data_IF_606978532235
#
_entry.id   IF_606978532235
#
_cell.length_a   1.000
_cell.length_b   1.000
_cell.length_c   1.000
_cell.angle_alpha   90.00
_cell.angle_beta   90.00
_cell.angle_gamma   90.00
#
_symmetry.space_group_name_H-M   'P 1'
#
loop_
_entity.id
_entity.type
_entity.pdbx_description
1 polymer ?
#
# COMPACT_ATOMS: atom_id res chain seq x y z
N UNK A 1 4.18 7.90 64.75
CA UNK A 1 3.84 8.76 63.14
C UNK A 1 3.93 8.27 62.26
N UNK A 2 3.62 7.63 61.15
CA UNK A 2 4.31 6.84 60.33
C UNK A 2 2.63 7.05 59.32
N UNK A 3 3.14 8.15 58.20
CA UNK A 3 2.29 8.68 57.21
C UNK A 3 1.47 7.77 55.98
N UNK A 4 0.76 7.07 56.10
CA UNK A 4 0.47 6.40 55.06
C UNK A 4 -0.36 6.47 53.99
N UNK A 5 0.68 7.02 52.77
CA UNK A 5 0.06 7.64 51.97
C UNK A 5 -1.22 7.14 51.18
N UNK A 6 -2.09 7.91 51.04
CA UNK A 6 -3.37 7.57 50.05
C UNK A 6 -2.93 7.14 48.81
N UNK A 7 -2.61 6.06 48.10
CA UNK A 7 -2.57 5.65 46.77
C UNK A 7 -4.04 6.29 46.32
N UNK A 8 -3.90 7.08 45.03
CA UNK A 8 -5.15 7.58 44.57
C UNK A 8 -5.96 6.65 43.46
N UNK A 9 -7.49 6.07 43.76
CA UNK A 9 -8.16 5.38 43.54
C UNK A 9 -8.34 5.76 41.59
N UNK A 10 -7.58 4.60 41.26
CA UNK A 10 -7.80 4.24 39.55
C UNK A 10 -8.99 4.53 39.23
N UNK A 11 -9.54 5.48 39.36
CA UNK A 11 -11.16 5.63 38.72
C UNK A 11 -11.69 4.11 37.00
N UNK A 12 -11.93 3.44 37.16
CA UNK A 12 -12.08 2.36 36.02
C UNK A 12 -12.74 2.91 35.20
N UNK A 13 -13.17 3.77 33.88
CA UNK A 13 -13.17 3.95 32.84
C UNK A 13 -14.22 2.90 32.16
N UNK A 14 -15.26 2.23 32.46
CA UNK A 14 -15.93 1.46 31.90
C UNK A 14 -16.56 2.40 30.47
N UNK A 15 -15.33 2.09 29.75
CA UNK A 15 -15.71 2.68 28.33
C UNK A 15 -17.00 1.62 27.46
N UNK A 16 -18.58 2.05 27.98
CA UNK A 16 -19.80 1.84 27.33
C UNK A 16 -18.68 1.10 25.60
N UNK A 17 -19.51 -0.18 24.85
CA UNK A 17 -18.86 -0.10 23.77
C UNK A 17 -20.00 0.02 23.07
N UNK A 18 -20.36 1.68 22.48
CA UNK A 18 -21.14 1.44 21.33
C UNK A 18 -20.22 1.44 20.08
N UNK A 19 -19.73 1.00 20.02
CA UNK A 19 -19.11 0.48 18.73
C UNK A 19 -19.49 0.04 17.14
N UNK A 20 -20.63 -0.53 17.30
CA UNK A 20 -20.78 -0.69 15.64
C UNK A 20 -21.49 0.18 14.82
N UNK A 21 -22.12 0.77 15.28
CA UNK A 21 -22.95 1.47 14.12
C UNK A 21 -22.27 2.84 13.30
N UNK A 22 -21.74 3.34 14.00
CA UNK A 22 -21.02 4.30 13.00
C UNK A 22 -19.34 4.14 12.36
N UNK A 23 -18.84 2.87 13.06
CA UNK A 23 -17.77 2.15 11.86
C UNK A 23 -18.53 1.73 10.57
N UNK A 24 -19.81 0.90 11.12
CA UNK A 24 -20.20 0.43 9.62
C UNK A 24 -20.50 1.05 9.02
N UNK A 25 -21.38 2.49 9.18
CA UNK A 25 -21.20 3.36 8.32
C UNK A 25 -19.97 4.17 8.08
N UNK A 26 -19.01 4.12 7.89
CA UNK A 26 -18.02 4.75 7.45
C UNK A 26 -17.12 3.53 6.59
N UNK A 27 -17.26 2.48 6.87
CA UNK A 27 -16.85 1.49 6.11
C UNK A 27 -18.39 1.51 4.77
N UNK A 28 -19.28 1.01 4.94
CA UNK A 28 -20.16 1.39 3.94
C UNK A 28 -20.04 2.72 3.34
N UNK A 29 -19.65 3.75 3.85
CA UNK A 29 -19.36 4.86 3.01
C UNK A 29 -18.09 4.52 2.02
N UNK A 30 -16.91 3.80 1.88
CA UNK A 30 -15.96 3.63 1.38
C UNK A 30 -16.71 2.74 0.16
N UNK A 31 -17.42 1.46 0.67
CA UNK A 31 -18.09 0.50 -0.13
C UNK A 31 -18.57 1.09 -1.60
N UNK A 32 -19.54 2.48 -0.85
CA UNK A 32 -20.50 3.13 -1.74
C UNK A 32 -19.65 4.26 -2.56
N UNK A 33 -18.37 4.54 -2.30
CA UNK A 33 -17.29 5.31 -3.16
C UNK A 33 -16.75 4.67 -3.62
N UNK A 34 -16.20 3.28 -3.65
CA UNK A 34 -15.60 2.51 -4.35
C UNK A 34 -16.78 2.16 -6.08
N UNK A 35 -17.91 1.56 -5.23
CA UNK A 35 -18.89 1.18 -5.92
C UNK A 35 -19.03 2.65 -7.19
N UNK A 36 -19.02 3.67 -6.58
CA UNK A 36 -19.64 4.72 -7.59
C UNK A 36 -18.51 5.38 -8.36
N UNK A 37 -17.15 5.00 -8.05
CA UNK A 37 -16.45 5.58 -8.79
C UNK A 37 -15.84 4.90 -9.83
N UNK A 38 -15.91 2.93 -9.07
CA UNK A 38 -14.97 2.50 -10.08
C UNK A 38 -16.29 1.34 -11.10
N UNK A 39 -17.62 1.57 -10.64
CA UNK A 39 -18.70 0.73 -10.89
C UNK A 39 -18.90 1.20 -12.50
N UNK A 40 -18.42 1.55 -13.51
CA UNK A 40 -18.40 1.70 -15.06
C UNK A 40 -17.54 0.39 -15.32
N UNK A 41 -16.27 0.11 -14.89
CA UNK A 41 -15.13 -0.67 -15.16
C UNK A 41 -15.91 -2.44 -15.03
N UNK A 42 -16.99 -2.52 -14.31
CA UNK A 42 -17.88 -3.56 -14.30
C UNK A 42 -18.12 -3.95 -15.71
N UNK A 43 -18.38 -3.36 -16.17
CA UNK A 43 -19.06 -3.53 -17.48
C UNK A 43 -18.16 -3.27 -19.21
N UNK A 44 -16.71 -2.78 -18.47
CA UNK A 44 -15.49 -2.47 -19.51
C UNK A 44 -15.41 -4.53 -20.06
N UNK A 45 -14.97 -4.57 -21.35
CA UNK A 45 -14.50 -5.85 -22.20
C UNK A 45 -12.69 -5.70 -21.64
N UNK A 46 -11.96 -6.84 -22.13
CA UNK A 46 -10.71 -6.73 -22.48
C UNK A 46 -10.38 -5.40 -22.63
N UNK A 47 -9.09 -4.79 -23.03
CA UNK A 47 -8.63 -3.74 -23.82
C UNK A 47 -7.19 -4.70 -24.03
N UNK A 48 -6.67 -4.48 -25.14
CA UNK A 48 -5.42 -5.19 -25.71
C UNK A 48 -4.23 -4.94 -25.22
N UNK A 49 -4.22 -3.85 -24.41
CA UNK A 49 -2.98 -3.21 -23.97
C UNK A 49 -2.45 -3.49 -22.87
N UNK A 50 -3.33 -3.99 -21.99
CA UNK A 50 -3.22 -4.59 -20.40
C UNK A 50 -3.44 -5.89 -20.37
N UNK A 51 -4.60 -6.37 -21.43
CA UNK A 51 -4.92 -7.17 -20.54
C UNK A 51 -3.95 -9.09 -21.24
N UNK A 52 -3.45 -8.55 -22.60
CA UNK A 52 -2.83 -9.44 -23.28
C UNK A 52 -2.01 -10.46 -22.41
N UNK A 53 -1.70 -10.24 -21.41
CA UNK A 53 -0.80 -11.42 -19.98
C UNK A 53 -1.82 -12.00 -19.79
N UNK A 54 -3.34 -11.26 -19.37
CA UNK A 54 -3.93 -12.48 -19.14
C UNK A 54 -4.67 -13.52 -20.43
N UNK A 55 -4.82 -12.60 -21.67
CA UNK A 55 -5.33 -13.60 -22.69
C UNK A 55 -4.50 -14.20 -23.46
N UNK A 56 -3.60 -14.21 -23.21
CA UNK A 56 -2.50 -15.07 -23.48
C UNK A 56 -2.24 -16.29 -22.89
N UNK A 57 -2.74 -16.63 -21.65
CA UNK A 57 -2.43 -18.06 -20.71
C UNK A 57 -3.92 -18.09 -20.30
N UNK A 58 -5.11 -17.40 -21.49
CA UNK A 58 -6.67 -18.60 -21.81
C UNK A 58 -6.08 -19.16 -22.71
N UNK A 59 -6.93 -20.49 -22.98
CA UNK A 59 -6.80 -21.16 -24.08
C UNK A 59 -7.28 -20.59 -25.52
N UNK A 60 -6.72 -20.71 -26.81
CA UNK A 60 -7.43 -19.53 -27.64
C UNK A 60 -9.12 -20.09 -27.84
N UNK A 61 -9.78 -19.12 -28.95
CA UNK A 61 -10.65 -18.86 -28.99
C UNK A 61 -11.03 -20.12 -30.21
N UNK A 62 -11.77 -21.41 -29.91
CA UNK A 62 -12.06 -22.51 -31.01
C UNK A 62 -11.31 -23.99 -30.06
N UNK A 63 -10.41 -23.52 -29.21
CA UNK A 63 -9.68 -24.61 -28.51
C UNK A 63 -11.11 -25.53 -28.25
N UNK A 64 -10.87 -27.28 -27.95
CA UNK A 64 -11.48 -28.19 -27.53
C UNK A 64 -11.97 -27.81 -26.07
N UNK A 65 -13.37 -28.07 -25.91
CA UNK A 65 -13.81 -28.13 -24.62
C UNK A 65 -12.82 -29.15 -23.54
N UNK A 66 -12.47 -28.31 -22.58
CA UNK A 66 -11.89 -28.65 -21.57
C UNK A 66 -9.93 -28.55 -22.06
N UNK A 67 -9.44 -27.87 -22.81
CA UNK A 67 -8.31 -27.59 -22.59
C UNK A 67 -8.18 -26.72 -21.92
N UNK A 68 -7.16 -26.76 -21.13
CA UNK A 68 -6.67 -25.98 -19.46
C UNK A 68 -5.31 -25.44 -20.36
N UNK A 69 -5.39 -24.11 -20.22
CA UNK A 69 -3.98 -23.54 -20.51
C UNK A 69 -2.79 -24.07 -19.66
N UNK A 70 -1.54 -24.36 -20.51
CA UNK A 70 -0.93 -25.26 -19.45
C UNK A 70 0.17 -23.96 -18.91
N UNK A 71 0.16 -24.03 -17.49
CA UNK A 71 0.61 -22.76 -17.01
C UNK A 71 1.98 -23.69 -16.62
N UNK A 72 2.90 -22.87 -17.11
CA UNK A 72 4.29 -22.99 -16.79
C UNK A 72 5.11 -21.70 -15.83
N UNK A 73 4.64 -21.91 -13.98
CA UNK A 73 4.82 -21.23 -12.92
C UNK A 73 6.11 -21.51 -12.98
N UNK A 74 6.86 -22.21 -13.24
CA UNK A 74 8.21 -22.19 -13.19
C UNK A 74 9.28 -21.60 -14.06
N UNK A 75 8.50 -21.73 -15.06
CA UNK A 75 9.57 -21.21 -16.20
C UNK A 75 9.06 -19.43 -16.40
N UNK A 76 8.17 -19.12 -16.00
CA UNK A 76 7.53 -17.79 -15.65
C UNK A 76 8.26 -17.11 -14.58
N UNK A 77 8.13 -17.57 -13.42
CA UNK A 77 8.67 -17.08 -12.07
C UNK A 77 10.14 -17.26 -11.95
N UNK A 78 10.74 -18.03 -12.60
CA UNK A 78 12.42 -17.98 -12.16
C UNK A 78 13.26 -18.54 -13.23
N UNK A 79 12.29 -17.96 -14.61
CA UNK A 79 13.53 -17.90 -15.83
C UNK A 79 12.95 -16.96 -16.96
N UNK A 80 11.49 -16.88 -16.93
CA UNK A 80 11.35 -15.65 -18.10
C UNK A 80 11.31 -14.49 -17.29
N UNK A 81 10.89 -14.02 -16.50
CA UNK A 81 10.83 -12.67 -15.34
C UNK A 81 12.39 -12.21 -15.45
N UNK A 82 13.10 -13.51 -14.36
CA UNK A 82 14.57 -13.03 -14.35
C UNK A 82 15.27 -12.63 -15.58
N UNK A 83 15.19 -13.02 -16.86
CA UNK A 83 15.72 -12.88 -17.88
C UNK A 83 15.12 -11.52 -18.65
N UNK A 84 14.38 -10.84 -18.22
CA UNK A 84 14.25 -9.48 -18.26
C UNK A 84 13.94 -8.26 -17.14
N UNK A 85 14.95 -9.16 -15.86
CA UNK A 85 15.54 -8.08 -14.89
C UNK A 85 14.07 -8.24 -13.57
N UNK A 86 13.20 -9.20 -13.79
CA UNK A 86 12.18 -8.78 -13.02
C UNK A 86 12.68 -9.92 -12.17
N UNK A 87 11.65 -10.08 -10.70
CA UNK A 87 11.29 -10.91 -9.99
C UNK A 87 10.28 -11.09 -9.02
N UNK A 88 9.06 -12.10 -8.87
CA UNK A 88 7.64 -11.24 -9.26
C UNK A 88 6.87 -13.01 -8.46
N UNK A 89 8.17 -13.59 -7.99
CA UNK A 89 7.20 -15.30 -7.60
C UNK A 89 5.93 -15.13 -7.35
N UNK A 90 5.35 -14.69 -6.44
CA UNK A 90 4.51 -14.18 -5.67
C UNK A 90 2.64 -13.86 -6.51
N UNK A 91 3.46 -12.74 -7.03
CA UNK A 91 2.77 -12.19 -8.96
C UNK A 91 1.97 -13.38 -9.63
N UNK A 92 3.09 -14.15 -10.25
CA UNK A 92 2.74 -15.07 -11.23
C UNK A 92 1.79 -16.14 -10.63
N UNK A 93 2.36 -16.45 -9.17
CA UNK A 93 1.87 -17.68 -8.33
C UNK A 93 -0.05 -17.35 -8.52
N UNK A 94 -0.14 -15.86 -7.74
CA UNK A 94 -1.40 -15.87 -7.90
C UNK A 94 -2.51 -15.38 -9.18
N UNK A 95 -1.66 -15.08 -9.81
CA UNK A 95 -1.87 -14.78 -11.25
C UNK A 95 -2.33 -15.60 -12.07
N UNK A 96 -1.59 -16.46 -11.54
CA UNK A 96 -1.94 -18.17 -12.47
C UNK A 96 -2.98 -18.93 -11.44
N UNK A 97 -3.33 -18.87 -10.81
CA UNK A 97 -5.07 -19.05 -9.59
C UNK A 97 -5.89 -18.69 -10.20
N UNK A 98 -5.35 -17.12 -10.81
CA UNK A 98 -6.69 -16.05 -10.72
C UNK A 98 -7.49 -16.79 -12.38
N UNK A 99 -6.10 -16.99 -13.45
CA UNK A 99 -6.35 -17.15 -14.91
C UNK A 99 -7.04 -18.48 -14.71
N UNK A 100 -6.92 -19.38 -13.73
CA UNK A 100 -7.23 -20.85 -13.57
C UNK A 100 -8.65 -20.54 -13.07
N UNK A 101 -9.48 -19.82 -12.41
CA UNK A 101 -10.21 -19.39 -12.00
C UNK A 101 -11.83 -18.53 -12.76
N UNK A 102 -10.95 -17.57 -13.00
CA UNK A 102 -11.54 -16.87 -13.60
C UNK A 102 -11.88 -16.65 -15.21
N UNK A 103 -11.27 -17.48 -16.12
CA UNK A 103 -10.95 -17.44 -16.95
C UNK A 103 -11.20 -16.68 -17.72
N UNK A 104 -11.88 -16.16 -19.21
CA UNK A 104 -11.93 -15.04 -20.10
C UNK A 104 -13.06 -14.34 -19.61
N UNK A 105 -13.63 -14.46 -18.46
CA UNK A 105 -14.48 -13.05 -18.05
C UNK A 105 -14.16 -11.89 -17.43
N UNK A 106 -14.30 -10.99 -18.22
CA UNK A 106 -13.88 -9.95 -17.94
C UNK A 106 -14.51 -8.63 -16.77
N UNK A 107 -15.48 -9.58 -16.74
CA UNK A 107 -16.67 -8.90 -15.52
C UNK A 107 -15.92 -9.28 -14.23
N UNK A 108 -15.39 -10.88 -14.40
CA UNK A 108 -15.36 -11.62 -12.64
C UNK A 108 -14.02 -10.83 -12.68
N UNK A 109 -12.97 -10.51 -13.64
CA UNK A 109 -11.57 -9.82 -13.31
C UNK A 109 -11.56 -8.07 -12.98
N UNK A 110 -12.74 -7.64 -13.23
CA UNK A 110 -12.78 -6.50 -13.20
C UNK A 110 -13.69 -6.56 -11.36
N UNK A 111 -14.46 -7.43 -10.62
CA UNK A 111 -15.07 -7.80 -9.93
C UNK A 111 -13.91 -8.16 -8.88
N UNK A 112 -12.88 -8.70 -8.75
CA UNK A 112 -11.67 -8.88 -8.23
C UNK A 112 -10.86 -7.79 -8.13
N UNK A 113 -10.39 -7.22 -8.99
CA UNK A 113 -9.53 -5.85 -9.00
C UNK A 113 -10.48 -4.66 -7.97
N UNK A 114 -11.51 -4.30 -8.27
CA UNK A 114 -12.56 -3.44 -7.57
C UNK A 114 -12.31 -4.44 -6.00
N UNK A 115 -12.99 -5.30 -5.91
CA UNK A 115 -12.59 -6.19 -4.37
C UNK A 115 -11.55 -5.43 -4.07
N UNK A 116 -10.00 -6.13 -4.07
CA UNK A 116 -9.22 -5.56 -3.39
C UNK A 116 -8.46 -4.43 -3.37
N UNK A 117 -9.46 -3.12 -4.17
CA UNK A 117 -9.69 -2.27 -4.18
C UNK A 117 -10.00 -1.69 -2.56
N UNK A 118 -11.14 -1.69 -2.74
CA UNK A 118 -12.22 -1.73 -1.65
C UNK A 118 -11.63 -2.10 -0.32
N UNK A 119 -10.82 -3.30 -0.04
CA UNK A 119 -10.92 -3.51 1.21
C UNK A 119 -9.16 -3.45 0.80
N UNK A 120 -8.69 -2.55 0.55
CA UNK A 120 -7.09 -2.27 0.95
C UNK A 120 -7.19 -0.24 1.42
N UNK A 121 -8.52 -0.26 0.33
CA UNK A 121 -8.95 1.03 1.36
C UNK A 121 -9.65 1.11 2.81
N UNK A 122 -10.54 -0.10 3.49
CA UNK A 122 -10.96 -0.15 4.29
C UNK A 122 -9.65 -0.57 5.33
N UNK A 123 -8.66 -1.13 4.96
CA UNK A 123 -7.75 -1.31 5.82
C UNK A 123 -6.82 -0.43 6.18
N UNK A 124 -6.51 0.44 5.01
CA UNK A 124 -6.09 1.91 5.41
C UNK A 124 -6.45 2.97 6.10
N UNK A 125 -8.19 2.62 6.26
CA UNK A 125 -8.77 3.43 6.76
C UNK A 125 -8.79 2.55 8.65
N UNK A 126 -9.08 1.26 8.95
CA UNK A 126 -8.66 0.34 9.88
C UNK A 126 -7.31 0.53 10.58
N UNK A 127 -5.95 1.26 9.60
CA UNK A 127 -5.11 1.68 10.09
C UNK A 127 -4.91 3.14 10.89
N UNK A 128 -5.86 4.13 9.96
CA UNK A 128 -5.71 5.61 10.71
C UNK A 128 -6.60 5.37 11.79
N UNK A 129 -7.53 4.38 11.84
CA UNK A 129 -8.43 4.39 13.18
C UNK A 129 -7.43 3.88 14.19
N UNK A 130 -6.50 2.97 14.18
CA UNK A 130 -5.64 2.41 14.94
C UNK A 130 -4.73 3.30 15.26
N UNK A 131 -4.43 4.30 14.36
CA UNK A 131 -3.36 5.56 15.11
C UNK A 131 -4.12 6.61 15.67
N UNK A 132 -5.38 6.41 15.82
CA UNK A 132 -6.51 7.37 16.49
C UNK A 132 -6.79 8.87 15.96
N UNK A 133 -6.96 8.36 14.40
CA UNK A 133 -7.19 9.54 13.74
C UNK A 133 -8.92 9.31 13.51
N UNK A 134 -9.36 10.94 13.88
CA UNK A 134 -10.94 10.81 13.75
C UNK A 134 -11.48 9.87 12.45
N UNK A 135 -12.95 9.48 12.21
CA UNK A 135 -13.60 9.09 10.88
C UNK A 135 -13.35 9.74 10.27
N UNK A 136 -13.80 10.92 9.57
CA UNK A 136 -14.44 11.45 8.82
C UNK A 136 -12.49 11.78 7.61
N UNK A 137 -11.50 12.14 8.40
CA UNK A 137 -9.83 11.96 7.97
C UNK A 137 -9.95 10.54 7.66
N UNK A 138 -10.01 9.44 8.32
CA UNK A 138 -9.67 8.01 7.90
C UNK A 138 -10.65 7.38 6.83
N UNK A 139 -11.37 7.64 7.06
CA UNK A 139 -12.58 7.66 5.45
C UNK A 139 -11.76 8.65 4.52
N UNK A 140 -11.40 9.48 4.16
CA UNK A 140 -10.81 10.18 3.54
C UNK A 140 -9.57 9.69 2.87
N UNK A 141 -8.27 9.39 3.94
CA UNK A 141 -7.34 8.11 3.48
C UNK A 141 -7.71 7.20 2.90
N UNK A 142 -8.50 6.32 3.29
CA UNK A 142 -8.82 5.26 2.80
C UNK A 142 -9.18 5.50 1.03
N UNK A 143 -10.11 6.78 1.46
CA UNK A 143 -11.24 6.56 -0.18
C UNK A 143 -10.39 7.48 -1.78
N UNK A 144 -9.27 7.99 -0.46
CA UNK A 144 -8.29 8.80 -1.59
C UNK A 144 -7.19 7.67 -2.48
N UNK A 145 -7.22 6.47 -1.65
CA UNK A 145 -6.93 5.13 -1.92
C UNK A 145 -7.57 4.49 -3.81
N UNK A 146 -8.66 4.96 -3.47
CA UNK A 146 -9.48 4.66 -4.32
C UNK A 146 -9.85 5.61 -5.89
N UNK A 147 -10.14 6.66 -5.44
CA UNK A 147 -10.20 8.15 -6.57
C UNK A 147 -8.85 9.02 -6.37
N UNK A 148 -7.88 8.95 -6.57
CA UNK A 148 -6.62 9.63 -6.42
C UNK A 148 -6.20 9.88 -7.61
N UNK A 149 -5.59 10.83 -8.45
CA UNK A 149 -5.46 10.92 -9.39
C UNK A 149 -4.26 10.09 -10.07
N UNK A 150 -4.16 9.33 -10.98
CA UNK A 150 -3.23 8.01 -11.47
C UNK A 150 -3.84 6.54 -10.73
N UNK A 151 -3.96 6.59 -9.01
CA UNK A 151 -4.67 5.63 -7.63
C UNK A 151 -5.02 4.90 -8.50
N UNK A 152 -6.33 5.76 -9.60
CA UNK A 152 -7.80 4.86 -9.74
C UNK A 152 -7.52 4.13 -10.94
N UNK A 153 -6.30 3.96 -11.43
CA UNK A 153 -6.01 3.21 -12.61
C UNK A 153 -5.74 1.81 -12.47
N UNK A 154 -4.88 2.04 -11.01
CA UNK A 154 -4.93 0.76 -10.59
C UNK A 154 -5.70 -0.37 -10.19
N UNK A 155 -7.11 -0.22 -10.05
CA UNK A 155 -8.48 -0.59 -9.71
C UNK A 155 -9.07 -0.72 -10.97
N UNK A 156 -8.24 -0.07 -12.11
CA UNK A 156 -9.54 -0.46 -13.54
C UNK A 156 -8.48 -1.05 -14.09
N UNK A 157 -7.48 -1.02 -14.47
CA UNK A 157 -7.01 -2.08 -15.13
C UNK A 157 -6.47 -3.19 -14.83
N UNK A 158 -6.80 -4.38 -15.43
CA UNK A 158 -6.67 -5.93 -15.01
C UNK A 158 -5.37 -6.31 -15.10
N UNK A 159 -4.08 -5.72 -15.68
CA UNK A 159 -2.53 -6.92 -15.76
C UNK A 159 -1.45 -6.15 -14.24
N UNK A 160 -2.24 -5.00 -14.36
CA UNK A 160 -1.47 -4.42 -12.75
C UNK A 160 -1.15 -5.01 -11.63
N UNK A 161 -0.26 -5.56 -11.50
CA UNK A 161 1.31 -6.34 -10.47
C UNK A 161 1.09 -5.32 -9.05
N UNK A 162 0.50 -4.02 -9.34
CA UNK A 162 0.48 -3.26 -8.28
C UNK A 162 -0.87 -3.47 -7.04
N UNK A 163 -2.04 -3.82 -7.72
CA UNK A 163 -3.17 -4.53 -7.50
C UNK A 163 -2.79 -5.16 -5.65
N UNK A 164 -2.20 -6.43 -6.26
CA UNK A 164 -1.92 -7.35 -4.66
C UNK A 164 -0.89 -6.66 -3.92
N UNK A 165 0.47 -5.86 -4.44
CA UNK A 165 1.20 -5.53 -3.62
C UNK A 165 1.04 -4.72 -2.76
N UNK A 166 -0.65 -3.60 -3.16
CA UNK A 166 -1.25 -2.66 -2.22
C UNK A 166 -1.96 -3.15 -1.63
N UNK A 167 -2.58 -4.10 -1.78
CA UNK A 167 -3.47 -5.30 -0.58
C UNK A 167 -2.38 -5.81 0.38
N UNK A 168 -1.18 -6.34 -0.04
CA UNK A 168 -0.59 -6.98 1.33
C UNK A 168 0.37 -5.45 1.84
N UNK A 169 0.79 -4.70 1.09
CA UNK A 169 1.59 -3.32 1.49
C UNK A 169 0.20 -2.77 3.08
N UNK A 170 -0.84 -2.56 2.76
CA UNK A 170 -1.88 -2.03 3.41
C UNK A 170 -2.39 -3.02 4.51
N UNK A 171 -2.34 -4.39 4.63
CA UNK A 171 -2.50 -5.37 5.79
C UNK A 171 -0.96 -5.26 6.42
N UNK A 172 0.39 -4.93 5.92
CA UNK A 172 1.17 -4.96 7.24
C UNK A 172 1.21 -3.79 7.17
N UNK A 173 0.63 -2.54 6.50
CA UNK A 173 0.63 -1.36 7.64
C UNK A 173 -0.68 -1.43 8.65
N UNK A 174 -1.99 -2.09 8.91
CA UNK A 174 -2.55 -2.38 9.79
C UNK A 174 -1.74 -3.10 10.63
N UNK A 175 -1.21 -4.27 10.31
CA UNK A 175 -0.66 -5.61 11.51
C UNK A 175 0.36 -4.66 11.96
N UNK A 176 1.37 -3.47 11.66
CA UNK A 176 1.83 -2.88 12.33
C UNK A 176 1.47 -1.67 13.25
N UNK A 177 0.24 -0.80 13.24
CA UNK A 177 -0.81 -0.04 13.95
C UNK A 177 -1.57 -1.05 15.24
N UNK A 178 -1.79 -2.39 14.96
CA UNK A 178 -2.48 -2.79 15.50
C UNK A 178 -1.68 -3.75 16.91
N UNK A 179 -0.69 -4.23 15.77
CA UNK A 179 0.63 -4.56 17.24
C UNK A 179 1.19 -3.64 17.90
N UNK A 180 0.94 -2.55 17.69
CA UNK A 180 1.68 -0.98 18.25
C UNK A 180 0.03 -0.86 19.45
N UNK A 181 -1.14 -1.28 19.42
CA UNK A 181 -1.94 -1.10 20.68
C UNK A 181 -2.27 -2.12 21.22
N UNK A 182 -1.39 -2.66 20.63
CA UNK A 182 -2.04 -4.33 21.93
C UNK A 182 -0.64 -4.65 22.94
N UNK A 183 -1.17 -4.97 23.62
CA UNK A 183 -0.01 -5.79 25.05
C UNK A 183 0.52 -7.01 24.46
N UNK A 184 -0.63 -7.83 23.51
CA UNK A 184 -0.03 -9.54 23.42
C UNK A 184 0.10 -8.90 21.43
N UNK A 185 1.16 -8.78 21.00
CA UNK A 185 1.28 -8.75 19.55
C UNK A 185 2.25 -9.75 18.28
N UNK A 186 2.01 -10.84 18.77
CA UNK A 186 2.78 -11.54 18.12
C UNK A 186 2.22 -12.07 16.45
N UNK A 187 0.64 -12.21 16.76
CA UNK A 187 -0.22 -12.47 15.74
C UNK A 187 -0.29 -11.08 15.07
N UNK A 188 -0.09 -10.38 15.29
CA UNK A 188 -0.03 -8.86 14.62
C UNK A 188 0.99 -8.75 13.77
N UNK A 189 2.39 -8.88 14.47
CA UNK A 189 4.11 -9.11 14.27
C UNK A 189 3.95 -9.79 13.33
N UNK A 190 3.49 -11.30 12.66
CA UNK A 190 3.72 -12.09 11.92
C UNK A 190 2.99 -11.85 11.01
N UNK A 191 1.38 -10.79 10.99
CA UNK A 191 0.95 -11.11 9.90
C UNK A 191 1.60 -9.52 9.29
N UNK A 192 2.12 -8.77 10.20
CA UNK A 192 3.01 -7.80 9.48
C UNK A 192 4.17 -8.24 8.94
N UNK A 193 4.90 -9.47 9.45
CA UNK A 193 5.80 -10.01 8.18
C UNK A 193 5.33 -10.71 7.04
N UNK A 194 4.39 -11.19 7.31
CA UNK A 194 3.64 -11.42 6.19
C UNK A 194 2.92 -11.12 4.82
N UNK A 195 2.84 -10.21 5.13
CA UNK A 195 2.23 -9.18 4.76
C UNK A 195 3.01 -8.20 3.79
N UNK A 196 4.43 -7.83 4.74
CA UNK A 196 5.53 -7.01 3.85
C UNK A 196 6.48 -7.94 3.13
N UNK A 197 6.70 -9.58 3.44
CA UNK A 197 6.76 -10.52 2.39
C UNK A 197 6.06 -10.42 1.07
N UNK A 198 4.88 -10.89 1.74
CA UNK A 198 4.37 -11.29 0.19
C UNK A 198 4.01 -9.48 -0.69
N UNK A 199 3.99 -8.51 -0.47
CA UNK A 199 4.18 -7.11 -0.62
C UNK A 199 5.64 -7.40 -1.61
N UNK A 200 6.83 -7.43 -1.01
CA UNK A 200 8.01 -7.30 -1.78
C UNK A 200 8.01 -8.66 -3.05
N UNK A 201 7.24 -9.52 -2.49
CA UNK A 201 7.37 -10.85 -3.68
C UNK A 201 6.66 -10.73 -4.77
N UNK A 202 5.54 -9.80 -4.47
CA UNK A 202 4.25 -8.93 -5.74
C UNK A 202 5.12 -8.27 -6.80
N UNK A 203 6.15 -7.13 -6.50
CA UNK A 203 6.96 -6.52 -7.42
C UNK A 203 7.65 -5.77 -6.47
N UNK A 204 9.21 -5.40 -7.20
CA UNK A 204 10.49 -4.86 -6.70
C UNK A 204 10.24 -3.39 -6.28
N UNK A 205 9.03 -2.93 -6.62
CA UNK A 205 8.51 -1.59 -6.21
C UNK A 205 8.63 -1.22 -4.39
N UNK A 206 7.31 -2.33 -4.26
CA UNK A 206 7.66 -2.79 -2.71
C UNK A 206 8.59 -2.73 -2.17
N UNK A 207 9.44 -3.44 -2.15
CA UNK A 207 11.02 -3.69 -1.21
C UNK A 207 10.70 -2.38 -1.00
N UNK A 208 11.11 -1.28 -1.06
CA UNK A 208 11.28 -0.15 -0.50
C UNK A 208 10.11 0.27 0.16
N UNK A 209 9.44 0.04 -0.48
CA UNK A 209 8.01 0.49 0.55
C UNK A 209 7.86 -0.39 2.37
N UNK A 210 8.24 -1.83 1.98
CA UNK A 210 8.59 -2.58 3.07
C UNK A 210 9.70 -2.57 4.17
N UNK A 211 10.83 -1.38 3.87
CA UNK A 211 11.60 -0.75 4.65
C UNK A 211 11.13 0.14 5.48
N UNK A 212 10.04 1.10 5.17
CA UNK A 212 8.99 2.17 5.07
C UNK A 212 8.23 1.43 6.42
N UNK A 213 7.67 0.14 5.77
CA UNK A 213 6.42 -0.14 6.86
C UNK A 213 7.84 -1.14 8.48
N UNK A 214 8.86 -1.45 8.58
CA UNK A 214 9.97 -1.63 9.47
C UNK A 214 10.24 -0.52 10.32
N UNK A 215 10.43 0.85 9.77
CA UNK A 215 10.87 2.30 10.41
C UNK A 215 9.36 2.47 10.95
N UNK A 216 8.37 2.70 10.24
CA UNK A 216 6.89 2.59 10.69
C UNK A 216 6.79 2.00 12.12
N UNK A 217 6.96 0.69 11.91
CA UNK A 217 6.66 -0.55 13.01
C UNK A 217 7.72 0.05 14.15
N UNK A 218 9.08 0.59 14.08
CA UNK A 218 9.82 0.46 15.09
C UNK A 218 9.71 1.87 15.30
N UNK A 219 9.40 2.87 14.99
CA UNK A 219 8.99 3.96 15.43
C UNK A 219 7.29 3.82 16.36
N UNK A 220 6.69 3.27 15.69
CA UNK A 220 5.27 3.11 16.47
C UNK A 220 5.65 2.55 18.20
N UNK A 221 6.72 1.84 18.48
CA UNK A 221 7.03 0.64 19.44
C UNK A 221 7.70 2.08 20.33
N UNK A 222 8.06 2.84 19.74
CA UNK A 222 9.28 4.24 20.83
C UNK A 222 8.17 4.85 21.21
N UNK A 223 6.81 5.09 20.84
CA UNK A 223 6.29 6.38 20.72
C UNK A 223 5.31 5.51 22.49
N UNK A 224 5.59 4.31 23.15
CA UNK A 224 4.94 3.46 23.86
C UNK A 224 5.33 4.94 24.79
N UNK A 225 5.00 5.06 26.03
CA UNK A 225 5.80 5.79 27.30
C UNK A 225 5.99 3.92 28.29
N UNK A 226 7.55 3.62 27.43
CA UNK A 226 7.91 2.65 28.86
C UNK A 226 8.67 3.29 29.57
N UNK A 227 8.35 2.30 30.86
CA UNK A 227 9.10 2.47 32.06
C UNK A 227 10.45 2.11 32.62
N UNK A 228 11.16 2.06 31.20
CA UNK A 228 12.30 2.00 31.47
C UNK A 228 13.33 2.38 29.94
N UNK A 229 14.53 3.16 30.25
CA UNK A 229 15.17 3.39 29.10
C UNK A 229 16.05 2.68 27.74
N UNK A 230 15.29 1.48 27.13
CA UNK A 230 15.32 0.42 26.49
C UNK A 230 14.10 -0.17 25.83
N UNK A 231 13.62 1.10 25.35
CA UNK A 231 12.75 0.54 24.26
C UNK A 231 13.48 0.23 22.86
N UNK A 232 13.09 -1.30 23.32
CA UNK A 232 13.69 -2.48 22.13
C UNK A 232 12.71 -2.39 20.88
N UNK A 233 13.83 -2.16 20.18
CA UNK A 233 13.14 -2.44 18.54
C UNK A 233 12.30 -3.95 18.24
N UNK A 234 11.07 -4.34 17.86
CA UNK A 234 10.38 -5.48 18.02
C UNK A 234 11.39 -6.06 16.68
N UNK A 235 11.73 -7.26 17.11
CA UNK A 235 12.60 -7.98 16.12
C UNK A 235 11.90 -8.27 15.14
N UNK A 236 10.18 -8.32 14.63
CA UNK A 236 9.49 -7.99 13.18
C UNK A 236 9.75 -7.12 12.73
N UNK A 237 10.20 -5.69 13.08
CA UNK A 237 10.92 -4.64 12.44
C UNK A 237 12.02 -5.21 11.62
N UNK A 238 12.91 -5.49 12.48
CA UNK A 238 14.18 -5.83 11.73
C UNK A 238 13.86 -6.84 11.20
N UNK A 239 13.05 -8.23 11.01
CA UNK A 239 12.96 -8.55 9.85
C UNK A 239 12.16 -8.49 8.48
N UNK A 240 11.20 -7.03 8.84
CA UNK A 240 10.53 -6.96 7.33
C UNK A 240 11.98 -5.81 6.99
N UNK A 241 12.60 -5.37 7.96
CA UNK A 241 13.66 -4.04 6.66
C UNK A 241 14.87 -5.15 6.18
N UNK A 242 14.88 -6.56 6.79
CA UNK A 242 15.85 -7.23 6.01
C UNK A 242 15.15 -7.56 5.05
N UNK A 243 13.87 -8.09 5.03
CA UNK A 243 13.25 -8.29 3.12
C UNK A 243 12.88 -7.18 2.61
N UNK A 244 12.64 -6.49 3.10
CA UNK A 244 12.90 -4.72 2.25
C UNK A 244 14.32 -4.68 1.75
N UNK A 245 15.24 -5.06 2.30
CA UNK A 245 16.96 -4.56 1.68
C UNK A 245 17.51 -6.18 1.03
N UNK A 246 16.63 -7.42 1.26
CA UNK A 246 17.34 -8.27 0.11
C UNK A 246 16.63 -8.03 -1.12
N UNK A 247 15.17 -7.80 -0.92
CA UNK A 247 13.70 -7.38 -2.21
C UNK A 247 14.95 -6.21 -3.08
N UNK A 248 15.55 -5.59 -2.59
CA UNK A 248 16.07 -4.52 -3.48
C UNK A 248 17.44 -4.71 -3.70
N UNK A 249 18.43 -5.39 -3.37
CA UNK A 249 19.59 -6.25 -3.64
C UNK A 249 18.98 -6.86 -4.56
N UNK A 250 18.19 -7.49 -4.47
CA UNK A 250 17.73 -8.76 -5.85
C UNK A 250 17.06 -7.91 -6.88
N UNK A 251 16.71 -6.82 -6.61
CA UNK A 251 16.44 -6.27 -8.39
C UNK A 251 17.17 -5.11 -8.53
N UNK A 252 18.37 -4.82 -7.74
CA UNK A 252 19.64 -4.06 -8.26
C UNK A 252 20.27 -5.47 -9.11
N UNK A 253 20.55 -6.29 -8.65
CA UNK A 253 20.86 -7.41 -9.53
C UNK A 253 20.50 -7.89 -10.43
N UNK A 254 19.56 -8.03 -10.47
CA UNK A 254 18.43 -8.45 -11.90
C UNK A 254 18.53 -7.53 -13.06
N UNK A 255 17.98 -5.91 -12.44
CA UNK A 255 17.88 -5.01 -13.56
C UNK A 255 19.01 -5.26 -13.94
N UNK A 256 20.38 -5.10 -13.25
CA UNK A 256 22.11 -4.92 -14.04
C UNK A 256 22.31 -6.31 -14.88
N UNK A 257 21.38 -7.36 -14.19
CA UNK A 257 21.81 -8.31 -15.34
C UNK A 257 20.86 -8.32 -16.32
N UNK A 258 19.64 -7.67 -16.59
CA UNK A 258 19.15 -7.55 -17.61
C UNK A 258 19.67 -6.51 -19.04
N UNK A 259 20.31 -6.04 -18.82
CA UNK A 259 21.32 -4.84 -19.33
C UNK A 259 20.45 -3.67 -19.85
N UNK A 260 20.81 -2.79 -20.39
CA UNK A 260 20.13 -1.36 -21.00
C UNK A 260 19.32 -1.63 -21.89
N UNK A 261 18.87 -2.34 -22.61
CA UNK A 261 17.48 -2.41 -23.31
C UNK A 261 16.27 -3.21 -22.44
N UNK A 262 16.82 -3.79 -21.17
CA UNK A 262 15.26 -3.71 -20.13
C UNK A 262 14.83 -2.95 -19.39
N UNK A 263 13.63 -3.09 -19.08
CA UNK A 263 12.84 -2.15 -18.59
C UNK A 263 13.66 -1.27 -17.20
N UNK A 264 14.36 -2.28 -16.49
CA UNK A 264 14.19 -1.77 -15.19
C UNK A 264 16.23 -1.39 -15.62
N UNK A 265 16.84 -2.28 -16.50
CA UNK A 265 18.24 -2.11 -17.04
C UNK A 265 18.40 -0.27 -17.37
N UNK A 266 17.78 -0.15 -17.98
CA UNK A 266 17.81 1.25 -18.80
C UNK A 266 17.84 2.17 -18.17
N UNK A 267 17.80 2.14 -16.36
CA UNK A 267 17.46 3.76 -16.01
C UNK A 267 19.01 3.30 -15.19
N UNK A 268 19.78 2.20 -15.09
CA UNK A 268 20.54 1.71 -14.41
C UNK A 268 21.58 2.39 -15.60
N UNK A 269 21.55 2.20 -16.96
CA UNK A 269 22.73 2.35 -17.67
C UNK A 269 22.88 3.75 -18.76
N UNK A 270 21.76 4.42 -18.32
CA UNK A 270 21.86 5.67 -19.26
C UNK A 270 22.28 7.05 -18.16
N UNK A 271 23.07 6.99 -17.82
CA UNK A 271 23.33 8.49 -16.85
C UNK A 271 23.30 9.74 -17.29
N UNK A 272 21.91 10.20 -17.59
CA UNK A 272 21.31 12.03 -17.75
C UNK A 272 20.88 12.05 -16.19
N UNK A 273 21.74 12.44 -15.50
CA UNK A 273 21.03 13.00 -14.41
C UNK A 273 20.70 14.41 -14.47
N UNK A 274 20.76 15.40 -15.38
CA UNK A 274 20.19 16.65 -15.28
C UNK A 274 18.48 16.32 -15.51
N UNK A 275 18.27 15.35 -16.94
CA UNK A 275 17.29 14.96 -17.68
C UNK A 275 16.38 14.21 -16.05
N UNK A 276 17.00 13.31 -15.78
CA UNK A 276 16.66 12.50 -14.27
C UNK A 276 16.21 13.53 -13.09
N UNK A 277 16.98 14.56 -12.24
CA UNK A 277 16.36 15.29 -11.74
C UNK A 277 15.32 16.08 -11.83
N UNK A 278 15.40 16.75 -13.13
CA UNK A 278 13.91 17.64 -13.32
C UNK A 278 13.27 16.61 -13.49
N UNK A 279 12.92 15.35 -14.05
CA UNK A 279 12.10 14.24 -13.69
C UNK A 279 11.61 14.09 -12.20
N UNK A 280 12.37 13.92 -11.40
CA UNK A 280 12.00 13.82 -9.89
C UNK A 280 11.55 15.12 -9.35
N UNK A 281 11.94 16.29 -10.22
CA UNK A 281 11.44 17.84 -9.43
C UNK A 281 10.19 17.80 -10.34
N UNK A 282 9.78 17.50 -11.55
CA UNK A 282 8.21 17.51 -11.53
C UNK A 282 7.58 16.58 -11.26
N UNK A 283 8.24 15.58 -11.12
CA UNK A 283 7.14 14.42 -10.15
C UNK A 283 6.55 15.02 -8.92
N UNK A 284 7.67 15.54 -8.29
CA UNK A 284 7.38 15.90 -6.74
C UNK A 284 6.20 17.33 -6.92
N UNK A 285 6.52 17.59 -7.76
CA UNK A 285 5.44 19.20 -7.75
C UNK A 285 4.33 18.38 -8.22
N UNK A 286 4.13 17.49 -9.10
CA UNK A 286 2.42 17.29 -9.15
C UNK A 286 2.25 15.98 -8.20
N UNK A 287 3.10 15.44 -7.57
CA UNK A 287 2.66 15.18 -5.50
C UNK A 287 1.91 15.69 -4.40
N UNK A 288 3.24 16.96 -5.00
CA UNK A 288 2.93 18.12 -3.88
C UNK A 288 1.68 19.00 -4.09
N UNK A 289 1.39 19.24 -5.80
CA UNK A 289 -0.10 19.80 -5.97
C UNK A 289 -0.91 19.23 -5.75
N UNK A 290 -1.46 17.67 -5.74
CA UNK A 290 -2.34 17.06 -5.71
C UNK A 290 -2.43 16.90 -4.22
N UNK A 291 -1.76 16.40 -3.00
CA UNK A 291 -1.24 16.28 -2.20
C UNK A 291 -2.08 17.83 -1.35
N UNK A 292 -1.48 18.79 -1.89
CA UNK A 292 -1.47 20.10 -1.50
C UNK A 292 -3.69 21.01 -1.53
N UNK A 293 -3.67 19.73 -2.81
CA UNK A 293 -5.70 20.18 -3.13
C UNK A 293 -6.20 19.16 -2.16
N UNK A 294 -5.72 18.01 -1.40
CA UNK A 294 -6.23 17.11 -0.34
C UNK A 294 -6.92 17.73 1.11
N UNK A 295 -5.03 17.89 1.31
CA UNK A 295 -5.25 18.82 2.41
C UNK A 295 -6.24 19.76 2.79
N UNK A 296 -6.08 20.67 1.76
CA UNK A 296 -7.14 21.61 1.62
C UNK A 296 -8.46 21.50 1.34
N UNK A 297 -8.62 20.42 0.88
CA UNK A 297 -10.20 19.66 0.92
C UNK A 297 -10.25 20.00 2.73
N UNK A 298 -9.25 18.77 3.33
CA UNK A 298 -9.04 18.10 4.31
C UNK A 298 -9.28 19.23 5.57
N UNK A 299 -9.03 20.28 5.44
CA UNK A 299 -8.77 21.77 6.06
C UNK A 299 -10.12 22.45 5.51
N UNK A 300 -10.72 22.49 4.61
CA UNK A 300 -12.32 23.26 4.69
C UNK A 300 -13.14 22.18 4.87
N UNK A 301 -13.07 21.26 5.27
CA UNK A 301 -14.33 19.90 5.54
C UNK A 301 -14.42 19.94 7.09
N UNK A 302 -13.14 20.55 7.54
CA UNK A 302 -12.72 20.48 8.83
C UNK A 302 -12.82 21.82 9.60
N UNK A 303 -12.47 23.01 8.81
CA UNK A 303 -12.72 24.10 9.19
C UNK A 303 -14.21 24.42 9.52
N UNK A 304 -15.23 24.18 9.28
CA UNK A 304 -16.41 24.46 10.23
C UNK A 304 -16.80 23.87 11.57
N UNK A 305 -15.83 22.68 11.59
CA UNK A 305 -16.19 22.29 13.29
C UNK A 305 -14.96 22.05 14.15
N UNK A 306 -13.71 22.71 13.17
CA UNK A 306 -12.51 22.93 14.11
C UNK A 306 -12.00 24.19 14.19
N UNK A 307 -12.65 25.14 13.84
CA UNK A 307 -12.37 26.74 14.07
C UNK A 307 -12.53 26.89 15.72
N UNK A 308 -13.02 25.92 16.62
CA UNK A 308 -12.77 26.42 18.05
C UNK A 308 -11.36 24.59 18.87
N UNK A 309 -11.11 24.61 17.96
CA UNK A 309 -10.60 22.92 18.73
C UNK A 309 -8.75 22.47 17.69
N UNK A 310 -8.54 23.33 16.81
CA UNK A 310 -7.29 23.07 16.07
C UNK A 310 -6.13 23.74 16.74
N UNK A 311 -5.61 23.25 17.99
CA UNK A 311 -4.85 23.69 18.25
C UNK A 311 -3.93 23.08 19.61
N UNK A 312 -3.70 22.20 19.73
CA UNK A 312 -3.10 20.85 20.11
C UNK A 312 -1.64 20.41 19.75
N UNK A 313 -0.84 21.11 20.22
CA UNK A 313 0.86 20.46 19.77
C UNK A 313 0.70 18.48 19.58
N UNK A 314 -0.50 18.25 20.33
CA UNK A 314 -0.68 16.76 20.07
C UNK A 314 -0.89 16.47 18.47
N UNK A 315 -2.12 16.78 17.64
CA UNK A 315 -2.34 16.45 16.42
C UNK A 315 -1.21 17.02 15.72
N UNK A 316 -0.09 18.00 15.60
CA UNK A 316 0.79 18.71 14.83
C UNK A 316 2.12 17.50 14.94
N UNK A 317 1.99 17.10 16.16
CA UNK A 317 3.19 15.71 16.55
C UNK A 317 2.48 14.46 15.61
N UNK A 318 1.29 14.24 15.99
CA UNK A 318 0.86 13.37 15.16
C UNK A 318 0.80 13.61 13.74
N UNK A 319 0.56 14.09 12.93
CA UNK A 319 0.66 14.86 11.82
C UNK A 319 2.18 14.73 10.95
N UNK A 320 3.15 15.05 11.25
CA UNK A 320 4.41 15.26 11.08
C UNK A 320 5.36 14.05 11.50
N UNK A 321 4.54 13.10 12.39
CA UNK A 321 4.33 11.47 12.60
C UNK A 321 4.48 11.05 11.25
N UNK A 322 3.31 10.83 10.85
CA UNK A 322 2.66 10.70 9.96
C UNK A 322 3.60 10.90 8.48
N UNK A 323 3.70 12.17 8.31
CA UNK A 323 4.15 12.62 7.53
C UNK A 323 5.81 11.88 7.01
N UNK A 324 6.35 11.57 8.11
CA UNK A 324 7.95 10.79 8.34
C UNK A 324 8.04 9.14 7.35
N UNK A 325 6.83 8.40 7.70
CA UNK A 325 6.41 7.22 7.39
C UNK A 325 6.23 7.49 5.66
N UNK A 326 5.78 8.11 5.56
CA UNK A 326 4.66 8.69 4.09
C UNK A 326 6.16 8.97 3.35
N UNK A 327 7.30 9.43 3.95
CA UNK A 327 7.97 10.31 2.51
C UNK A 327 8.54 9.00 2.82
N UNK A 328 9.32 8.39 3.87
CA UNK A 328 10.35 6.81 4.06
C UNK A 328 9.65 6.03 2.57
N UNK A 329 8.07 6.26 2.48
CA UNK A 329 7.27 5.36 1.30
C UNK A 329 7.38 6.28 -0.12
N UNK A 330 7.20 7.39 -0.24
CA UNK A 330 6.95 8.45 -1.42
C UNK A 330 8.56 8.35 -2.15
N UNK A 331 9.36 8.56 -0.99
CA UNK A 331 10.51 9.11 -1.92
C UNK A 331 11.75 8.55 -2.23
N UNK A 332 11.70 6.60 -2.09
CA UNK A 332 12.35 6.30 -2.88
C UNK A 332 11.86 5.61 -4.04
N UNK A 333 9.95 5.89 -4.65
CA UNK A 333 9.39 5.27 -5.37
C UNK A 333 9.72 6.62 -6.67
N UNK A 334 9.99 7.95 -5.83
CA UNK A 334 9.45 9.25 -6.85
C UNK A 334 11.71 9.21 -7.43
N UNK A 335 12.36 8.35 -6.45
CA UNK A 335 13.60 8.42 -6.92
C UNK A 335 13.66 7.28 -8.06
N UNK A 336 13.34 6.40 -8.04
CA UNK A 336 13.45 4.79 -8.54
C UNK A 336 12.85 4.98 -9.69
N UNK A 337 11.78 5.69 -10.30
CA UNK A 337 10.88 5.83 -11.47
C UNK A 337 10.75 6.77 -12.20
N UNK A 338 11.16 7.81 -11.48
CA UNK A 338 10.64 9.28 -11.80
C UNK A 338 10.94 9.84 -13.43
N UNK A 339 11.58 8.90 -14.47
CA UNK A 339 11.68 8.85 -15.63
C UNK A 339 10.28 8.34 -16.65
N UNK A 340 9.70 7.46 -15.78
CA UNK A 340 8.40 7.01 -16.68
C UNK A 340 7.09 7.97 -16.42
N UNK A 341 6.65 9.36 -15.82
CA UNK A 341 5.94 9.85 -15.72
C UNK A 341 5.02 9.43 -14.25
N UNK A 342 4.34 9.74 -13.52
CA UNK A 342 3.71 9.99 -12.10
C UNK A 342 2.25 9.40 -12.74
N UNK A 343 1.94 9.46 -14.15
CA UNK A 343 0.42 9.00 -14.28
C UNK A 343 0.18 8.00 -15.39
N UNK A 344 1.38 7.39 -15.50
CA UNK A 344 1.46 6.03 -16.71
C UNK A 344 1.36 4.70 -15.82
N UNK A 345 -0.24 4.55 -14.54
CA UNK A 345 -0.34 3.46 -14.04
C UNK A 345 0.57 2.36 -13.27
N UNK A 346 2.25 3.14 -13.13
CA UNK A 346 3.14 2.07 -12.29
C UNK A 346 3.30 3.05 -10.97
N UNK A 347 3.19 3.73 -11.22
CA UNK A 347 3.60 4.92 -9.61
C UNK A 347 2.87 4.98 -8.18
N UNK A 348 1.81 4.72 -8.08
CA UNK A 348 0.90 5.30 -7.96
C UNK A 348 0.57 4.55 -6.37
N UNK A 349 0.83 3.29 -5.90
CA UNK A 349 0.35 2.14 -5.15
C UNK A 349 1.03 2.92 -3.78
N UNK A 350 2.05 3.26 -4.08
CA UNK A 350 3.08 3.22 -2.58
C UNK A 350 3.16 4.60 -2.27
N UNK A 351 3.13 5.28 -3.08
CA UNK A 351 3.28 7.10 -3.28
C UNK A 351 2.22 7.52 -2.79
N UNK A 352 0.68 7.26 -3.26
CA UNK A 352 -0.55 7.79 -3.19
C UNK A 352 -0.84 7.26 -1.79
N UNK A 353 -0.44 6.11 -1.25
CA UNK A 353 -0.83 5.52 0.33
C UNK A 353 0.12 6.52 1.25
N UNK A 354 1.45 6.73 0.52
CA UNK A 354 2.34 8.02 1.36
C UNK A 354 1.40 9.32 1.22
N UNK A 355 0.71 9.65 0.29
CA UNK A 355 0.52 11.27 0.27
C UNK A 355 -0.71 11.24 0.75
N UNK A 356 -1.75 9.95 1.34
CA UNK A 356 -3.05 10.06 2.18
C UNK A 356 -2.57 9.97 3.16
N UNK A 357 -1.64 9.86 3.66
CA UNK A 357 -1.27 9.56 5.72
C UNK A 357 -0.76 10.67 5.52
#
# INVERSE_FOLDING_TARGET
MTAVGEQPAIRSYTRTRTFPARELLAIGGLLVLGLIALHPVLSARFVLVDDHEILALVPPIGAAPGTRSQLDLRGMAFASDPSVGRFRPLYWTVRLGEVALLEADASAWHALVLSLGILSACMLYATARALGSGRLPAVLVGGWLLVAPGVSSLWVRLGADDTLGTLFLTLSLLAAAQAARRRASMGWDVLLVIGALAAALTKESFSLAVIGVAFFRAWLSSTRPSTGWRTQVPYAAWLVFLIGLAGVANAFVLGRSAGPLSYGGRYLALPDPLGYLRSVAQNAAILAYVGLGWVALLAFLTSSRLRTRLHTRREWRAALIAAVPALVLIVPQLLLYSQQGIFEGKYESAAAVGVAG
#
